data_IF_868471710742
#
_entry.id   IF_868471710742
#
_cell.length_a   1.000
_cell.length_b   1.000
_cell.length_c   1.000
_cell.angle_alpha   90.00
_cell.angle_beta   90.00
_cell.angle_gamma   90.00
#
_symmetry.space_group_name_H-M   'P 1'
#
loop_
_entity.id
_entity.type
_entity.pdbx_description
1 polymer ?
#
# COMPACT_ATOMS: atom_id res chain seq x y z
N UNK A 1 -44.12 -0.14 1.35
CA UNK A 1 -43.13 0.37 1.36
C UNK A 1 -41.66 -0.18 1.52
N UNK A 2 -41.26 0.01 0.43
CA UNK A 2 -39.69 -0.57 0.79
C UNK A 2 -38.52 0.46 0.97
N UNK A 3 -38.56 0.78 2.27
CA UNK A 3 -37.07 1.84 2.48
C UNK A 3 -36.10 1.66 2.09
N UNK A 4 -35.51 2.27 1.27
CA UNK A 4 -34.25 2.45 0.69
C UNK A 4 -33.30 3.28 1.80
N UNK A 5 -32.69 2.40 2.63
CA UNK A 5 -31.82 2.93 3.14
C UNK A 5 -30.73 4.03 2.66
N UNK A 6 -30.93 5.42 2.95
CA UNK A 6 -30.04 6.52 2.51
C UNK A 6 -28.84 6.15 2.93
N UNK A 7 -27.75 5.29 2.09
CA UNK A 7 -26.62 4.81 2.16
C UNK A 7 -25.68 5.82 2.18
N UNK A 8 -24.60 6.43 2.61
CA UNK A 8 -23.52 6.42 2.58
C UNK A 8 -22.45 5.72 2.08
N UNK A 9 -21.79 5.95 1.08
CA UNK A 9 -20.90 5.55 -0.09
C UNK A 9 -19.63 5.50 0.99
N UNK A 10 -18.48 4.45 1.75
CA UNK A 10 -16.99 4.09 2.04
C UNK A 10 -16.18 4.71 0.62
N UNK A 11 -15.52 6.02 0.85
CA UNK A 11 -14.56 6.92 0.05
C UNK A 11 -13.13 5.86 0.27
N UNK A 12 -13.29 4.70 0.74
CA UNK A 12 -11.72 3.59 0.25
C UNK A 12 -12.45 2.61 -0.69
N UNK A 13 -13.58 1.75 -0.10
CA UNK A 13 -13.85 0.72 -0.74
C UNK A 13 -14.97 0.83 -1.90
N UNK A 14 -15.70 2.42 -1.42
CA UNK A 14 -16.57 2.27 -2.77
C UNK A 14 -17.72 1.73 -2.64
N UNK A 15 -18.53 1.21 -1.54
CA UNK A 15 -19.14 0.63 -1.47
C UNK A 15 -20.76 1.15 -0.30
N UNK A 16 -21.90 0.97 -0.68
CA UNK A 16 -22.85 1.94 0.05
C UNK A 16 -23.13 1.70 1.40
N UNK A 17 -22.97 1.81 2.47
CA UNK A 17 -22.93 1.49 3.56
C UNK A 17 -24.17 2.44 4.88
N UNK A 18 -25.26 1.51 4.88
CA UNK A 18 -25.90 2.75 6.49
C UNK A 18 -25.45 3.54 6.99
N UNK A 19 -25.15 4.94 7.05
CA UNK A 19 -24.59 5.71 7.50
C UNK A 19 -24.16 5.66 9.10
N UNK A 20 -25.12 4.80 9.76
CA UNK A 20 -24.39 4.19 11.60
C UNK A 20 -23.86 3.15 11.34
N UNK A 21 -22.69 2.32 10.11
CA UNK A 21 -21.77 1.67 10.16
C UNK A 21 -20.71 2.32 8.86
N UNK A 22 -20.55 3.88 8.51
CA UNK A 22 -19.67 4.28 8.57
C UNK A 22 -19.23 4.81 9.30
N UNK A 23 -18.03 5.00 9.96
CA UNK A 23 -16.73 6.17 10.61
C UNK A 23 -16.08 7.38 10.24
N UNK A 24 -16.23 8.11 10.76
CA UNK A 24 -15.76 9.18 10.33
C UNK A 24 -13.95 9.57 11.02
N UNK A 25 -13.05 9.58 9.98
CA UNK A 25 -11.33 9.62 9.92
C UNK A 25 -10.93 10.63 10.65
N UNK A 26 -10.30 10.93 11.57
CA UNK A 26 -9.84 11.64 12.70
C UNK A 26 -8.53 12.64 11.31
N UNK A 27 -8.47 12.40 10.68
CA UNK A 27 -6.93 13.12 9.58
C UNK A 27 -7.62 13.60 8.32
N UNK A 28 -8.14 13.18 7.65
CA UNK A 28 -8.94 13.26 6.61
C UNK A 28 -10.69 13.43 6.43
N UNK A 29 -11.11 14.08 7.54
CA UNK A 29 -12.69 13.67 7.65
C UNK A 29 -13.45 12.81 6.75
N UNK A 30 -12.82 12.09 6.21
CA UNK A 30 -14.22 11.08 5.51
C UNK A 30 -14.67 9.68 6.43
N UNK A 31 -15.72 9.87 5.14
CA UNK A 31 -16.45 8.28 6.01
C UNK A 31 -15.49 6.76 5.40
N UNK A 32 -15.84 6.02 6.38
CA UNK A 32 -15.44 4.70 6.04
C UNK A 32 -16.14 3.61 6.50
N UNK A 33 -16.09 2.48 5.81
CA UNK A 33 -16.71 1.25 6.54
C UNK A 33 -15.82 0.47 7.91
N UNK A 34 -16.20 -0.02 8.31
CA UNK A 34 -15.48 -0.74 9.72
C UNK A 34 -14.15 -1.89 9.07
N UNK A 35 -14.00 -2.37 7.96
CA UNK A 35 -12.87 -3.10 7.51
C UNK A 35 -11.93 -2.27 6.80
N UNK A 36 -12.15 -0.84 6.40
CA UNK A 36 -11.58 -0.09 6.01
C UNK A 36 -10.79 1.48 7.27
N UNK A 37 -11.02 1.41 8.12
CA UNK A 37 -10.41 2.37 9.46
C UNK A 37 -9.71 0.99 10.30
N UNK A 38 -8.79 1.55 11.16
CA UNK A 38 -7.95 1.05 12.30
C UNK A 38 -8.21 2.02 14.04
N UNK A 39 -8.62 1.51 14.72
CA UNK A 39 -8.65 2.16 16.03
C UNK A 39 -6.99 2.25 16.63
N UNK A 40 -6.87 3.33 16.85
CA UNK A 40 -5.68 3.48 17.85
C UNK A 40 -5.65 3.15 19.01
N UNK A 41 -5.07 3.58 19.52
CA UNK A 41 -5.05 3.49 21.24
C UNK A 41 -5.23 4.81 22.05
N UNK A 42 -6.24 4.82 22.42
CA UNK A 42 -7.07 6.16 22.66
C UNK A 42 -8.20 6.20 21.94
N UNK A 43 -8.73 5.17 21.64
CA UNK A 43 -10.63 5.27 20.53
C UNK A 43 -10.44 6.35 19.51
N UNK A 44 -8.98 6.36 18.88
CA UNK A 44 -8.90 7.60 18.06
C UNK A 44 -9.65 6.35 16.47
N UNK A 45 -9.99 6.79 15.47
CA UNK A 45 -10.33 6.35 14.34
C UNK A 45 -9.94 6.59 13.37
N UNK A 46 -9.24 5.73 12.71
CA UNK A 46 -8.09 6.25 11.32
C UNK A 46 -8.44 5.51 10.01
N UNK A 47 -8.61 6.39 9.06
CA UNK A 47 -8.50 5.18 7.72
C UNK A 47 -7.56 4.41 7.16
N UNK A 48 -7.48 3.88 6.69
CA UNK A 48 -6.42 2.86 6.26
C UNK A 48 -5.55 3.47 5.49
N UNK A 49 -5.70 4.65 4.84
CA UNK A 49 -4.84 5.49 3.70
C UNK A 49 -4.08 6.38 4.75
N UNK A 50 -4.71 7.06 5.57
CA UNK A 50 -4.51 8.02 6.72
C UNK A 50 -3.65 7.20 7.25
N UNK A 51 -3.44 5.99 7.96
CA UNK A 51 -2.93 5.24 8.66
C UNK A 51 -1.30 4.67 7.69
N UNK A 52 -1.75 4.12 6.52
CA UNK A 52 -0.42 3.94 6.04
C UNK A 52 -0.04 5.64 5.53
N UNK A 53 -0.31 6.13 5.17
CA UNK A 53 0.53 7.57 4.79
C UNK A 53 1.16 8.16 6.26
N UNK A 54 0.62 7.64 7.42
CA UNK A 54 1.52 7.96 8.46
C UNK A 54 2.77 7.22 8.72
N UNK A 55 2.53 5.76 8.85
CA UNK A 55 3.66 4.39 8.88
C UNK A 55 4.75 4.56 7.86
N UNK A 56 4.10 4.86 6.63
CA UNK A 56 4.98 4.80 5.73
C UNK A 56 4.75 6.72 4.91
N UNK A 57 5.04 7.41 5.44
CA UNK A 57 5.39 8.63 5.32
C UNK A 57 5.93 8.76 3.59
N UNK A 58 5.34 9.54 2.70
CA UNK A 58 5.54 9.58 1.00
C UNK A 58 7.20 9.41 0.98
N UNK A 59 7.67 8.34 1.01
CA UNK A 59 9.24 8.44 0.74
C UNK A 59 9.41 9.85 -0.16
N UNK A 60 10.31 10.71 -0.22
CA UNK A 60 10.82 11.58 -0.88
C UNK A 60 10.73 10.79 -2.21
N UNK A 61 10.44 10.14 -3.19
CA UNK A 61 10.59 9.47 -4.42
C UNK A 61 11.50 10.22 -4.94
N UNK A 62 12.53 9.91 -5.92
CA UNK A 62 13.45 10.95 -7.08
C UNK A 62 12.49 11.84 -7.60
N UNK A 63 13.05 12.88 -7.49
CA UNK A 63 12.39 14.39 -8.41
C UNK A 63 11.55 13.76 -9.77
N UNK A 64 11.99 12.42 -10.27
CA UNK A 64 11.66 11.61 -11.37
C UNK A 64 10.63 10.92 -11.22
N UNK A 65 9.77 10.85 -9.66
CA UNK A 65 8.78 9.79 -9.33
C UNK A 65 7.40 9.92 -10.21
N UNK A 66 6.91 11.13 -10.31
CA UNK A 66 5.66 11.36 -10.86
C UNK A 66 6.19 11.26 -12.62
N UNK A 67 7.52 10.88 -12.88
CA UNK A 67 7.76 10.77 -14.72
C UNK A 67 7.12 9.04 -14.49
N UNK A 68 7.28 8.61 -13.44
CA UNK A 68 7.25 7.08 -13.70
C UNK A 68 6.33 6.48 -13.85
N UNK A 69 5.07 7.24 -12.63
CA UNK A 69 3.70 6.80 -12.63
C UNK A 69 3.15 7.69 -14.05
N UNK A 70 3.54 8.64 -14.82
CA UNK A 70 3.12 9.10 -16.05
C UNK A 70 3.22 8.14 -17.25
N UNK A 71 4.08 7.20 -17.12
CA UNK A 71 4.40 6.27 -18.06
C UNK A 71 3.62 4.76 -18.08
N UNK A 72 3.80 4.71 -16.39
CA UNK A 72 2.76 4.01 -16.21
C UNK A 72 1.40 3.61 -16.76
N UNK A 73 0.91 4.76 -16.66
CA UNK A 73 -0.47 5.04 -17.03
C UNK A 73 -1.08 4.84 -18.54
N UNK A 74 0.15 5.54 -18.98
CA UNK A 74 -0.22 5.52 -20.16
C UNK A 74 0.43 3.88 -21.51
N UNK A 75 1.47 3.09 -20.51
CA UNK A 75 1.26 1.84 -20.58
C UNK A 75 0.35 1.15 -20.98
N UNK A 76 -0.86 1.46 -20.59
CA UNK A 76 -2.50 0.68 -20.80
C UNK A 76 -2.60 0.48 -22.27
N UNK A 77 -2.01 1.66 -23.03
CA UNK A 77 -2.92 2.10 -24.57
C UNK A 77 -1.63 2.24 -25.22
N UNK A 78 -0.19 2.18 -25.09
CA UNK A 78 0.90 2.66 -26.30
C UNK A 78 2.08 1.80 -25.90
N UNK A 79 2.82 1.24 -26.45
CA UNK A 79 3.97 0.60 -26.15
C UNK A 79 5.07 1.60 -26.56
N UNK A 80 5.18 2.79 -27.19
CA UNK A 80 5.51 3.61 -27.80
C UNK A 80 5.28 4.45 -27.28
N UNK A 81 6.09 6.03 -26.52
CA UNK A 81 5.57 7.49 -26.28
C UNK A 81 6.62 8.20 -26.47
N UNK A 82 6.16 8.73 -27.26
CA UNK A 82 6.95 10.58 -27.42
C UNK A 82 6.76 11.42 -26.79
N UNK A 83 7.38 12.06 -25.94
CA UNK A 83 7.39 13.03 -24.90
C UNK A 83 7.88 14.24 -25.24
N UNK A 84 7.86 15.25 -25.28
CA UNK A 84 8.22 16.74 -25.68
C UNK A 84 8.85 16.63 -24.43
N UNK A 85 9.90 17.60 -23.75
CA UNK A 85 11.01 17.99 -22.25
C UNK A 85 10.12 18.89 -21.74
N UNK A 86 9.15 19.85 -22.49
CA UNK A 86 8.12 20.44 -21.56
C UNK A 86 6.47 19.66 -20.99
N UNK A 87 6.78 18.61 -21.55
CA UNK A 87 5.60 18.02 -20.66
C UNK A 87 6.24 17.12 -19.74
N UNK A 88 7.80 16.52 -20.04
CA UNK A 88 8.17 15.87 -18.79
C UNK A 88 8.71 16.57 -17.55
N UNK A 89 9.20 17.77 -17.91
CA UNK A 89 9.23 18.92 -17.23
C UNK A 89 7.94 19.13 -16.31
N UNK A 90 6.54 19.40 -16.94
CA UNK A 90 5.16 19.42 -16.26
C UNK A 90 4.84 18.38 -15.42
N UNK A 91 5.40 16.88 -15.82
CA UNK A 91 5.20 15.72 -15.41
C UNK A 91 6.03 15.59 -14.00
N UNK A 92 7.12 16.29 -13.98
CA UNK A 92 7.72 15.83 -12.82
C UNK A 92 7.06 17.04 -11.52
N UNK A 93 7.07 18.36 -12.39
CA UNK A 93 6.29 19.72 -11.31
C UNK A 93 7.98 20.50 -11.24
N UNK A 94 9.06 20.55 -12.13
CA UNK A 94 10.16 21.04 -11.81
C UNK A 94 10.79 20.82 -13.12
N UNK A 95 11.84 21.85 -13.24
CA UNK A 95 12.62 22.10 -14.62
C UNK A 95 13.59 20.97 -15.07
N UNK A 96 13.99 20.42 -15.88
CA UNK A 96 15.19 19.56 -16.42
C UNK A 96 16.88 20.37 -15.95
N UNK A 97 17.46 19.84 -15.72
CA UNK A 97 19.10 20.06 -15.55
C UNK A 97 19.38 20.97 -16.91
N UNK A 98 20.26 21.43 -17.27
CA UNK A 98 20.90 21.83 -18.63
C UNK A 98 21.67 20.83 -19.21
N UNK A 99 22.17 19.68 -18.10
CA UNK A 99 22.92 18.56 -18.90
C UNK A 99 21.44 17.94 -20.02
N UNK A 100 20.47 17.71 -19.44
CA UNK A 100 19.59 17.30 -20.19
C UNK A 100 19.14 17.46 -21.19
N UNK A 101 19.08 18.78 -21.53
CA UNK A 101 19.13 19.58 -22.85
C UNK A 101 20.43 19.69 -23.63
N UNK A 102 22.03 19.38 -23.07
CA UNK A 102 23.12 19.77 -23.77
C UNK A 102 23.81 18.09 -23.91
N UNK A 103 23.66 16.97 -23.21
CA UNK A 103 23.82 15.95 -23.16
C UNK A 103 23.18 14.61 -23.49
N UNK A 104 22.94 14.03 -24.41
CA UNK A 104 22.35 12.47 -24.85
C UNK A 104 22.81 11.35 -23.91
N UNK A 105 23.83 11.46 -23.26
CA UNK A 105 23.95 10.81 -22.42
C UNK A 105 22.79 10.77 -21.24
N UNK A 106 22.68 11.70 -20.77
CA UNK A 106 22.00 12.38 -19.65
C UNK A 106 20.24 11.45 -19.63
N UNK A 107 19.73 11.27 -20.92
CA UNK A 107 18.72 9.76 -20.88
C UNK A 107 19.71 8.81 -21.64
N UNK A 108 20.18 8.16 -20.94
CA UNK A 108 20.87 7.03 -20.86
C UNK A 108 20.15 5.67 -20.13
N UNK A 109 20.18 5.07 -20.13
CA UNK A 109 19.72 3.78 -19.75
C UNK A 109 20.41 3.27 -18.98
N UNK A 110 21.22 3.60 -18.15
CA UNK A 110 22.19 2.92 -16.90
C UNK A 110 21.21 3.24 -15.39
N UNK A 111 21.79 2.31 -14.78
CA UNK A 111 20.55 2.35 -13.24
C UNK A 111 21.93 3.02 -12.22
N UNK A 112 21.07 3.46 -10.95
CA UNK A 112 22.01 4.38 -10.18
C UNK A 112 21.93 5.78 -10.52
N UNK A 113 21.21 6.14 -11.49
CA UNK A 113 21.22 7.57 -11.73
C UNK A 113 19.34 7.70 -11.03
N UNK A 114 19.67 8.93 -9.80
CA UNK A 114 17.59 8.91 -9.83
C UNK A 114 16.68 9.22 -11.14
N UNK A 115 17.10 9.86 -12.42
CA UNK A 115 16.67 10.27 -13.22
C UNK A 115 16.25 9.01 -14.35
N UNK A 116 17.24 7.94 -14.12
CA UNK A 116 17.33 6.67 -15.37
C UNK A 116 16.36 5.87 -14.74
N UNK A 117 16.49 5.59 -13.10
CA UNK A 117 15.76 5.09 -12.35
C UNK A 117 14.13 5.11 -12.45
N UNK A 118 13.48 6.17 -12.87
CA UNK A 118 12.15 6.68 -13.10
C UNK A 118 11.48 5.91 -14.55
N UNK A 119 12.34 5.38 -15.89
CA UNK A 119 11.90 5.27 -16.64
C UNK A 119 12.02 3.45 -16.20
N UNK A 120 13.19 3.04 -15.88
CA UNK A 120 13.82 1.46 -15.71
C UNK A 120 12.88 0.88 -14.98
N UNK A 121 12.43 1.52 -13.70
CA UNK A 121 12.26 0.90 -12.52
C UNK A 121 10.16 0.07 -12.76
N UNK A 122 10.21 1.26 -13.98
CA UNK A 122 8.56 0.99 -14.65
C UNK A 122 8.58 0.35 -15.88
N UNK A 123 10.00 -0.50 -16.41
CA UNK A 123 9.92 -1.46 -17.24
C UNK A 123 10.03 -0.15 -18.89
N UNK A 124 10.47 0.83 -18.45
CA UNK A 124 10.19 1.81 -19.83
C UNK A 124 11.68 1.80 -20.15
N UNK A 125 12.19 2.09 -21.29
CA UNK A 125 13.59 2.47 -21.78
C UNK A 125 13.54 3.61 -22.54
N UNK A 126 14.67 4.48 -22.87
CA UNK A 126 14.54 5.61 -24.09
C UNK A 126 15.24 4.54 -25.21
N UNK A 127 14.46 5.20 -26.03
CA UNK A 127 15.16 4.63 -27.32
C UNK A 127 15.64 5.39 -28.09
N UNK A 128 15.16 6.80 -28.72
CA UNK A 128 15.39 7.97 -28.56
C UNK A 128 15.44 9.05 -28.18
N UNK A 129 16.60 10.29 -28.46
CA UNK A 129 16.43 11.48 -28.14
C UNK A 129 16.51 12.39 -28.75
N UNK A 130 15.39 13.41 -29.50
CA UNK A 130 16.10 14.65 -30.20
C UNK A 130 15.89 15.69 -29.28
N UNK A 131 17.52 16.11 -29.39
CA UNK A 131 17.67 17.59 -28.27
C UNK A 131 17.29 18.58 -29.14
N UNK A 132 17.23 18.66 -30.46
CA UNK A 132 16.58 19.99 -31.55
C UNK A 132 15.09 20.05 -31.31
N UNK A 133 14.61 19.09 -31.39
CA UNK A 133 12.89 19.23 -30.91
C UNK A 133 12.62 19.12 -29.99
N UNK A 134 13.36 18.77 -28.62
CA UNK A 134 13.05 18.80 -27.51
C UNK A 134 12.62 17.45 -27.27
N UNK A 135 12.41 16.35 -27.95
CA UNK A 135 11.82 15.21 -27.86
C UNK A 135 12.60 13.81 -27.33
N UNK A 136 11.92 13.20 -26.49
CA UNK A 136 12.10 11.77 -26.17
C UNK A 136 11.23 10.67 -26.36
N UNK A 137 11.73 9.79 -26.77
CA UNK A 137 10.54 8.47 -27.35
C UNK A 137 11.12 7.33 -26.25
N UNK A 138 10.26 7.04 -25.27
CA UNK A 138 10.18 5.82 -24.71
C UNK A 138 9.54 4.54 -25.33
N UNK A 139 10.27 3.73 -24.88
CA UNK A 139 9.63 1.93 -25.46
C UNK A 139 9.56 1.24 -24.46
N UNK A 140 8.49 0.72 -24.29
CA UNK A 140 7.98 -0.64 -23.31
C UNK A 140 9.17 -1.66 -23.65
N UNK A 141 10.40 -1.99 -23.14
CA UNK A 141 10.98 -3.25 -23.08
C UNK A 141 9.77 -4.32 -23.33
N UNK A 142 9.33 -5.57 -24.30
CA UNK A 142 8.82 -6.59 -23.93
C UNK A 142 9.41 -7.44 -22.92
N UNK A 143 8.60 -7.39 -21.75
CA UNK A 143 8.88 -8.14 -20.58
C UNK A 143 8.91 -9.65 -20.81
N UNK A 144 10.10 -10.12 -22.40
CA UNK A 144 10.65 -11.33 -22.48
C UNK A 144 10.51 -12.06 -20.99
N UNK A 145 9.77 -12.33 -20.67
CA UNK A 145 9.16 -13.46 -19.16
C UNK A 145 10.36 -13.26 -18.13
N UNK A 146 11.05 -11.82 -17.50
CA UNK A 146 11.59 -12.37 -16.16
C UNK A 146 10.57 -12.43 -14.96
N UNK A 147 10.82 -13.56 -14.41
CA UNK A 147 9.92 -13.59 -13.67
C UNK A 147 9.13 -13.55 -12.29
N UNK A 148 9.34 -11.63 -12.70
CA UNK A 148 8.66 -10.61 -11.38
C UNK A 148 6.90 -10.34 -11.86
N UNK A 149 6.80 -10.52 -13.48
CA UNK A 149 5.10 -10.48 -13.76
C UNK A 149 4.42 -11.89 -13.46
N UNK A 150 4.75 -12.46 -13.92
CA UNK A 150 4.50 -14.20 -14.05
C UNK A 150 3.69 -14.61 -12.37
N UNK A 151 4.50 -13.26 -11.64
CA UNK A 151 3.62 -14.25 -9.66
C UNK A 151 2.70 -13.25 -9.65
N UNK A 152 2.92 -12.00 -10.10
CA UNK A 152 1.32 -11.01 -10.14
C UNK A 152 0.56 -11.59 -11.02
N UNK A 153 0.78 -12.13 -12.29
CA UNK A 153 -0.30 -12.10 -13.02
C UNK A 153 -0.92 -13.89 -12.67
N UNK A 154 -0.03 -15.02 -11.85
CA UNK A 154 -1.13 -16.01 -11.45
C UNK A 154 -1.61 -15.47 -10.46
N UNK A 155 -0.96 -14.47 -9.35
CA UNK A 155 -1.92 -13.95 -8.16
C UNK A 155 -2.89 -13.61 -8.62
N UNK A 156 -3.07 -12.49 -9.66
CA UNK A 156 -4.31 -12.44 -10.08
C UNK A 156 -5.35 -13.36 -10.54
N UNK A 157 -4.43 -14.20 -11.32
CA UNK A 157 -5.83 -15.43 -11.96
C UNK A 157 -6.51 -16.25 -11.01
N UNK A 158 -5.22 -16.60 -9.91
CA UNK A 158 -5.86 -17.27 -8.83
C UNK A 158 -6.95 -16.52 -7.99
N UNK A 159 -6.80 -15.09 -7.84
CA UNK A 159 -7.99 -14.56 -7.44
C UNK A 159 -8.93 -14.44 -7.81
N UNK A 160 -9.22 -14.04 -9.23
CA UNK A 160 -10.50 -13.70 -9.56
C UNK A 160 -11.49 -15.45 -10.41
N UNK A 161 -11.07 -16.37 -9.75
CA UNK A 161 -12.50 -17.30 -9.66
C UNK A 161 -12.93 -17.45 -8.74
N UNK A 162 -14.45 -16.79 -8.36
CA UNK A 162 -15.27 -16.86 -7.74
C UNK A 162 -15.42 -16.26 -6.19
N UNK A 163 -15.79 -14.90 -6.21
CA UNK A 163 -17.28 -14.94 -5.67
C UNK A 163 -16.97 -14.90 -3.88
N UNK A 164 -16.72 -14.26 -3.28
CA UNK A 164 -17.24 -14.04 -1.88
C UNK A 164 -17.91 -12.32 -2.14
N UNK A 165 -19.26 -12.64 -2.70
CA UNK A 165 -19.76 -11.68 -2.86
C UNK A 165 -19.53 -10.22 -2.53
N UNK A 166 -19.65 -8.91 -2.90
CA UNK A 166 -19.90 -7.77 -2.33
C UNK A 166 -20.45 -8.08 -0.68
N UNK A 167 -21.65 -8.99 -0.51
CA UNK A 167 -22.53 -9.67 0.60
C UNK A 167 -21.44 -10.25 1.41
N UNK A 168 -20.53 -10.59 1.51
CA UNK A 168 -19.64 -11.16 2.69
C UNK A 168 -19.02 -10.42 3.07
N UNK A 169 -17.48 -9.40 1.80
CA UNK A 169 -17.12 -8.12 2.29
C UNK A 169 -17.80 -6.90 3.33
N UNK A 170 -19.10 -6.95 2.59
CA UNK A 170 -20.00 -6.08 3.84
C UNK A 170 -20.58 -6.46 4.85
N UNK A 171 -20.64 -7.65 5.40
CA UNK A 171 -20.88 -8.40 5.80
C UNK A 171 -19.95 -8.49 7.30
N UNK A 172 -18.87 -8.48 6.58
CA UNK A 172 -17.56 -8.62 7.34
C UNK A 172 -17.36 -7.15 8.22
N UNK A 173 -17.62 -6.12 7.32
CA UNK A 173 -17.29 -4.79 7.75
C UNK A 173 -18.51 -4.26 8.86
N UNK A 174 -19.89 -4.94 8.59
CA UNK A 174 -20.69 -5.30 9.76
C UNK A 174 -20.28 -5.51 10.87
N UNK A 175 -19.81 -6.99 10.89
CA UNK A 175 -19.14 -7.52 11.83
C UNK A 175 -17.91 -7.19 12.59
N UNK A 176 -17.20 -6.46 12.01
CA UNK A 176 -16.21 -5.65 12.35
C UNK A 176 -16.64 -4.66 13.30
N UNK A 177 -17.90 -3.92 13.19
CA UNK A 177 -18.35 -3.06 14.46
C UNK A 177 -19.11 -3.48 15.67
N UNK A 178 -19.67 -4.82 15.29
CA UNK A 178 -19.39 -5.81 16.61
C UNK A 178 -18.03 -5.93 17.27
N UNK A 179 -17.37 -6.10 16.71
CA UNK A 179 -15.65 -6.09 17.15
C UNK A 179 -15.54 -5.38 18.18
N UNK A 180 -15.56 -3.95 17.79
CA UNK A 180 -15.02 -2.88 18.02
C UNK A 180 -16.04 -2.65 19.64
N UNK A 181 -17.68 -2.97 19.54
CA UNK A 181 -18.30 -3.07 20.73
C UNK A 181 -17.59 -4.01 21.73
N UNK A 182 -16.89 -5.08 21.41
CA UNK A 182 -16.17 -6.18 22.61
C UNK A 182 -14.63 -6.12 23.14
N UNK A 183 -14.61 -5.99 23.60
CA UNK A 183 -12.79 -6.08 24.19
C UNK A 183 -12.66 -7.72 24.12
N UNK A 184 -11.91 -8.37 23.27
CA UNK A 184 -11.53 -9.78 23.03
C UNK A 184 -11.18 -9.77 24.77
N UNK A 185 -11.82 -10.85 25.33
CA UNK A 185 -11.23 -11.18 26.52
C UNK A 185 -10.59 -12.82 26.03
N UNK A 186 -9.48 -12.96 26.61
CA UNK A 186 -8.49 -14.05 26.59
C UNK A 186 -9.47 -15.64 26.58
N UNK A 187 -9.45 -16.68 25.69
CA UNK A 187 -9.53 -17.50 25.59
C UNK A 187 -9.11 -18.48 26.88
N UNK A 188 -10.13 -19.27 27.38
CA UNK A 188 -10.19 -20.32 28.43
C UNK A 188 -8.39 -20.76 28.09
N UNK A 189 -8.17 -21.48 27.43
CA UNK A 189 -7.12 -22.11 26.84
C UNK A 189 -5.69 -21.19 27.22
N UNK A 190 -6.22 -20.03 26.86
CA UNK A 190 -4.78 -19.47 26.61
C UNK A 190 -4.59 -18.77 28.18
N UNK A 191 -5.50 -18.72 29.30
CA UNK A 191 -5.55 -18.50 30.23
C UNK A 191 -4.29 -19.39 31.18
N UNK A 192 -5.41 -21.02 31.03
CA UNK A 192 -5.03 -22.26 31.50
C UNK A 192 -3.46 -22.11 30.82
N UNK A 193 -3.03 -22.20 29.81
CA UNK A 193 -1.51 -22.06 29.56
C UNK A 193 -0.95 -20.97 30.47
N UNK A 194 -1.30 -19.83 30.48
CA UNK A 194 -0.39 -18.82 30.87
C UNK A 194 -0.39 -19.14 32.56
N UNK A 195 -1.55 -19.93 33.31
CA UNK A 195 -1.62 -20.17 34.89
C UNK A 195 -0.35 -21.43 34.98
N UNK A 196 -0.36 -21.98 33.66
CA UNK A 196 0.14 -23.44 34.04
C UNK A 196 1.92 -22.97 33.93
N UNK A 197 2.09 -21.73 32.79
CA UNK A 197 3.68 -21.39 32.92
C UNK A 197 4.36 -20.55 34.18
N UNK A 198 3.21 -19.67 34.74
CA UNK A 198 3.23 -19.00 35.82
C UNK A 198 4.03 -19.96 37.08
N UNK A 199 2.79 -21.15 37.39
CA UNK A 199 3.09 -22.05 38.37
C UNK A 199 4.60 -22.91 38.55
N UNK A 200 4.87 -23.20 36.57
CA UNK A 200 6.46 -23.65 36.70
C UNK A 200 7.39 -22.63 36.86
N UNK A 201 7.19 -21.07 36.92
CA UNK A 201 8.26 -20.76 36.72
C UNK A 201 8.33 -20.43 38.58
N UNK A 202 6.99 -20.18 39.28
CA UNK A 202 7.33 -20.22 40.98
C UNK A 202 7.92 -21.61 41.41
N UNK A 203 7.58 -22.56 40.75
CA UNK A 203 8.13 -24.27 40.88
C UNK A 203 9.77 -23.73 40.73
N UNK A 204 10.28 -23.36 39.70
CA UNK A 204 11.90 -23.21 39.33
C UNK A 204 12.22 -21.67 40.51
N UNK A 205 11.25 -20.92 40.47
CA UNK A 205 11.93 -20.04 41.68
C UNK A 205 12.42 -21.18 42.93
N UNK A 206 11.34 -21.35 43.56
CA UNK A 206 11.71 -22.00 44.88
C UNK A 206 12.84 -23.09 44.72
N UNK A 207 12.97 -24.45 43.71
CA UNK A 207 13.98 -24.71 43.42
C UNK A 207 15.24 -23.86 43.55
N UNK A 208 15.48 -23.02 42.75
CA UNK A 208 16.59 -22.36 43.23
C UNK A 208 16.75 -21.91 44.25
N UNK A 209 15.63 -21.01 45.18
CA UNK A 209 15.98 -20.76 46.46
C UNK A 209 16.64 -21.96 47.61
N UNK A 210 15.76 -22.92 47.44
CA UNK A 210 16.12 -24.25 48.10
C UNK A 210 17.76 -24.77 47.87
N UNK A 211 17.97 -24.66 46.51
CA UNK A 211 19.53 -25.32 46.41
C UNK A 211 20.44 -24.25 46.89
N UNK A 212 20.36 -22.93 47.07
CA UNK A 212 21.26 -22.08 47.14
C UNK A 212 20.59 -21.71 49.02
N UNK A 213 20.21 -22.56 49.43
CA UNK A 213 19.72 -22.92 51.16
C UNK A 213 20.67 -24.00 51.68
N UNK A 214 20.47 -24.74 50.60
CA UNK A 214 21.76 -26.39 51.27
C UNK A 214 23.09 -25.84 50.86
N UNK A 215 24.11 -25.03 50.31
CA UNK A 215 25.28 -24.87 49.93
C UNK A 215 25.75 -24.04 50.86
N UNK A 216 25.06 -23.93 52.13
CA UNK A 216 26.45 -23.71 53.53
C UNK A 216 26.84 -24.76 54.03
#
# INVERSE_FOLDING_TARGET
MRIFPVGSVCMLCGETYPSRDLYKCQYCNGVYCGNCILLEDGGRIVCLRCAVRRVFPKAQGSKYANLSVLLVRRAGFRREITLSFAEIEDAIGDRLPKSAYENRGWWSNIGGSSHSEAWLTVGWRVKEVNLEDKTVTFIRENASATNIGKEAEKRVKVKSKGSSTNVDFKSLAVRAKISLMKKRKPSKTKIAILQARLKNLERAKRMRRNKSFMSF
#
